data_IF_652645520170
#
_entry.id   IF_652645520170
#
_cell.length_a   1.000
_cell.length_b   1.000
_cell.length_c   1.000
_cell.angle_alpha   90.00
_cell.angle_beta   90.00
_cell.angle_gamma   90.00
#
_symmetry.space_group_name_H-M   'P 1'
#
loop_
_entity.id
_entity.type
_entity.pdbx_description
1 polymer ?
#
# COMPACT_ATOMS: atom_id res chain seq x y z
N UNK A 1 -10.38 1.67 -15.56
CA UNK A 1 -9.44 1.20 -14.45
C UNK A 1 -9.66 0.77 -13.30
N UNK A 2 -9.94 -0.62 -12.80
CA UNK A 2 -9.43 -1.01 -11.74
C UNK A 2 -7.94 -0.98 -10.62
N UNK A 3 -8.00 -0.52 -9.58
CA UNK A 3 -6.98 -0.85 -8.50
C UNK A 3 -7.42 -1.72 -7.52
N UNK A 4 -6.73 -3.06 -7.69
CA UNK A 4 -7.33 -4.38 -6.79
C UNK A 4 -6.07 -4.46 -5.94
N UNK A 5 -6.57 -4.41 -4.67
CA UNK A 5 -5.74 -4.69 -3.29
C UNK A 5 -5.41 -6.08 -2.84
N UNK A 6 -3.56 -6.60 -2.89
CA UNK A 6 -4.25 -7.91 -2.33
C UNK A 6 -3.60 -7.50 -0.99
N UNK A 7 -3.63 -8.01 0.36
CA UNK A 7 -2.36 -7.49 1.41
C UNK A 7 -3.09 -7.70 2.69
N UNK A 8 -2.48 -7.55 3.46
CA UNK A 8 -2.53 -7.75 5.39
C UNK A 8 -3.36 -6.63 5.95
N UNK A 9 -3.08 -6.50 7.10
CA UNK A 9 -3.84 -5.39 8.08
C UNK A 9 -3.44 -3.76 7.87
N UNK A 10 -2.27 -4.22 7.21
CA UNK A 10 -1.47 -2.36 6.86
C UNK A 10 -2.40 -2.05 5.49
N UNK A 11 -2.91 -3.11 4.68
CA UNK A 11 -3.43 -2.55 3.52
C UNK A 11 -5.14 -2.55 3.95
N UNK A 12 -5.63 -3.40 4.60
CA UNK A 12 -7.28 -3.38 4.96
C UNK A 12 -7.82 -2.66 5.44
N UNK A 13 -9.31 -2.99 4.91
CA UNK A 13 -10.29 -1.78 5.74
C UNK A 13 -10.20 -2.41 7.10
N UNK A 14 -9.75 -1.75 8.40
CA UNK A 14 -10.75 -2.02 9.27
C UNK A 14 -12.17 -1.97 9.79
N UNK A 15 -12.39 -2.72 10.68
CA UNK A 15 -13.61 -2.27 11.35
C UNK A 15 -13.90 -1.58 11.79
N UNK A 16 -15.37 -0.82 11.92
CA UNK A 16 -15.48 0.69 12.11
C UNK A 16 -15.64 0.68 13.73
N UNK A 17 -15.25 -0.29 14.74
CA UNK A 17 -15.24 -0.59 16.35
C UNK A 17 -13.67 -0.16 16.65
N UNK A 18 -12.53 -0.52 15.50
CA UNK A 18 -11.27 0.01 15.61
C UNK A 18 -11.08 1.23 15.09
N UNK A 19 -11.86 2.15 14.64
CA UNK A 19 -11.62 3.49 14.23
C UNK A 19 -11.06 4.20 15.06
N UNK A 20 -9.73 4.91 14.93
CA UNK A 20 -8.89 5.66 14.27
C UNK A 20 -7.83 4.83 13.29
N UNK A 21 -8.18 3.14 13.80
CA UNK A 21 -6.96 2.12 13.12
C UNK A 21 -7.61 1.93 11.19
N UNK A 22 -6.79 1.87 10.22
CA UNK A 22 -7.06 2.36 9.13
C UNK A 22 -5.66 1.30 8.15
N UNK A 23 -5.61 0.18 7.26
CA UNK A 23 -4.98 0.43 6.70
C UNK A 23 -4.73 1.51 5.23
N UNK A 24 -3.90 1.52 4.91
CA UNK A 24 -3.81 2.03 3.79
C UNK A 24 -4.48 2.04 2.55
N UNK A 25 -4.69 0.80 2.13
CA UNK A 25 -5.48 0.96 0.96
C UNK A 25 -7.26 1.27 1.34
N UNK A 26 -7.18 1.30 2.53
CA UNK A 26 -9.08 2.14 2.70
C UNK A 26 -8.77 3.98 2.24
N UNK A 27 -7.92 3.93 2.50
CA UNK A 27 -7.40 5.73 2.28
C UNK A 27 -6.97 5.90 0.82
N UNK A 28 -6.53 5.14 0.04
CA UNK A 28 -6.15 5.19 -1.86
C UNK A 28 -7.35 5.67 -2.37
N UNK A 29 -8.60 5.53 -2.20
CA UNK A 29 -9.55 5.64 -3.01
C UNK A 29 -9.68 7.44 -3.19
N UNK A 30 -9.26 7.83 -2.42
CA UNK A 30 -9.12 9.74 -2.01
C UNK A 30 -7.99 10.04 -2.73
N UNK A 31 -7.06 9.34 -3.40
CA UNK A 31 -6.04 10.28 -4.00
C UNK A 31 -5.99 9.41 -5.53
N UNK A 32 -7.40 8.43 -6.10
CA UNK A 32 -6.72 7.90 -6.65
C UNK A 32 -8.05 8.11 -7.96
N UNK A 33 -9.39 8.78 -7.29
CA UNK A 33 -10.59 8.61 -7.86
C UNK A 33 -10.86 9.30 -9.25
N UNK A 34 -10.23 10.37 -9.59
CA UNK A 34 -9.95 10.71 -11.18
C UNK A 34 -9.85 9.92 -11.87
N UNK A 35 -9.29 8.57 -11.77
CA UNK A 35 -8.68 7.64 -12.54
C UNK A 35 -8.43 6.33 -12.61
N UNK A 36 -9.13 5.89 -11.23
CA UNK A 36 -9.61 4.52 -11.00
C UNK A 36 -10.29 4.21 -9.75
N UNK A 37 -11.14 2.74 -9.54
CA UNK A 37 -11.73 2.83 -8.77
C UNK A 37 -10.77 1.49 -7.88
N UNK A 38 -10.83 1.47 -6.90
CA UNK A 38 -10.37 0.85 -5.64
C UNK A 38 -10.86 -0.41 -5.35
N UNK A 39 -10.48 -1.34 -5.27
CA UNK A 39 -11.61 -2.65 -4.88
C UNK A 39 -9.84 -3.11 -3.82
N UNK A 40 -10.64 -2.80 -2.31
CA UNK A 40 -9.67 -3.65 -1.31
C UNK A 40 -10.23 -5.45 -1.05
N UNK A 41 -9.07 -5.98 -1.33
CA UNK A 41 -9.25 -7.35 -0.61
C UNK A 41 -8.33 -7.37 0.61
N UNK A 42 -7.62 -6.97 0.60
CA UNK A 42 -6.63 -7.16 1.61
C UNK A 42 -7.81 -7.16 2.99
N UNK A 43 -7.06 -8.34 3.99
CA UNK A 43 -7.49 -9.08 4.69
C UNK A 43 -6.29 -8.81 6.24
N UNK A 44 -7.14 -8.08 7.26
CA UNK A 44 -6.22 -8.10 8.94
C UNK A 44 -5.56 -9.88 9.20
N UNK A 45 -4.14 -9.99 9.28
CA UNK A 45 -3.30 -11.16 9.49
C UNK A 45 -3.03 -12.19 8.58
N UNK A 46 -3.56 -11.55 7.22
CA UNK A 46 -3.04 -12.55 6.03
C UNK A 46 -1.78 -12.68 5.46
N UNK A 47 -1.07 -13.77 5.56
CA UNK A 47 -0.16 -14.38 4.86
C UNK A 47 -0.03 -14.14 3.44
N UNK A 48 0.59 -14.73 2.49
CA UNK A 48 0.92 -14.54 0.89
C UNK A 48 -0.24 -16.11 0.56
N UNK A 49 0.04 -17.01 1.71
CA UNK A 49 -0.66 -18.28 1.67
C UNK A 49 -1.90 -18.23 2.29
N UNK A 50 -2.19 -17.57 3.48
CA UNK A 50 -3.58 -17.98 4.43
C UNK A 50 -4.89 -16.96 2.82
N UNK A 51 -4.03 -15.68 2.22
CA UNK A 51 -4.41 -14.80 1.45
C UNK A 51 -5.32 -16.09 0.42
N UNK A 52 -4.37 -16.75 -0.18
CA UNK A 52 -4.84 -17.76 -1.23
C UNK A 52 -6.10 -18.82 -0.98
N UNK A 53 -5.69 -19.46 0.19
CA UNK A 53 -6.09 -20.56 0.82
C UNK A 53 -7.87 -20.58 1.11
N UNK A 54 -7.81 -19.10 1.56
CA UNK A 54 -9.39 -17.94 2.52
C UNK A 54 -10.20 -18.15 0.89
N UNK A 55 -9.41 -18.28 -0.24
CA UNK A 55 -10.13 -17.57 -1.56
C UNK A 55 -10.32 -16.28 -1.95
N UNK A 56 -9.52 -15.79 -0.87
CA UNK A 56 -9.68 -14.09 -1.31
C UNK A 56 -8.87 -13.80 -2.23
N UNK A 57 -7.46 -14.29 -2.66
CA UNK A 57 -7.30 -14.11 -3.87
C UNK A 57 -7.97 -14.87 -5.32
N UNK A 58 -8.58 -15.64 -5.53
CA UNK A 58 -9.60 -15.96 -5.94
C UNK A 58 -10.65 -15.35 -6.55
N UNK A 59 -10.71 -14.88 -5.82
CA UNK A 59 -12.11 -13.67 -5.78
C UNK A 59 -11.61 -12.10 -6.38
N UNK A 60 -10.02 -11.81 -5.71
CA UNK A 60 -9.14 -10.97 -6.84
C UNK A 60 -9.23 -11.00 -8.19
N UNK A 61 -9.10 -12.16 -8.35
CA UNK A 61 -8.60 -12.94 -10.01
C UNK A 61 -9.82 -12.38 -10.71
N UNK A 62 -10.77 -13.31 -10.38
CA UNK A 62 -12.35 -13.18 -11.07
C UNK A 62 -12.90 -11.60 -11.00
N UNK A 63 -12.20 -10.57 -10.23
CA UNK A 63 -13.03 -9.25 -9.98
C UNK A 63 -11.63 -8.46 -11.29
N UNK A 64 -10.28 -9.12 -11.38
CA UNK A 64 -9.48 -8.28 -12.49
C UNK A 64 -9.92 -8.32 -13.71
N UNK A 65 -9.46 -7.73 -14.71
CA UNK A 65 -9.59 -7.68 -16.03
C UNK A 65 -8.36 -7.05 -16.54
N UNK A 66 -8.08 -7.38 -17.69
CA UNK A 66 -6.80 -6.96 -18.96
C UNK A 66 -6.86 -5.23 -18.74
N UNK A 67 -5.75 -4.49 -18.40
CA UNK A 67 -5.21 -3.24 -17.71
C UNK A 67 -5.39 -2.43 -16.63
N UNK A 68 -6.27 -3.72 -15.84
CA UNK A 68 -6.37 -3.47 -14.41
C UNK A 68 -4.43 -3.43 -13.47
N UNK A 69 -4.91 -2.61 -12.40
CA UNK A 69 -3.52 -2.74 -11.56
C UNK A 69 -4.00 -3.69 -10.66
N UNK A 70 -3.27 -4.41 -9.91
CA UNK A 70 -3.41 -5.56 -9.08
C UNK A 70 -1.69 -5.67 -7.77
N UNK A 71 -2.31 -4.34 -7.23
CA UNK A 71 -1.07 -4.08 -5.62
C UNK A 71 -0.62 -5.26 -4.91
N UNK A 72 0.13 -5.70 -4.85
CA UNK A 72 0.61 -6.78 -3.78
C UNK A 72 1.53 -5.85 -2.48
N UNK A 73 0.86 -6.56 -1.15
CA UNK A 73 1.70 -6.56 -0.19
C UNK A 73 1.49 -7.17 0.70
N UNK A 74 2.71 -8.26 0.93
CA UNK A 74 2.62 -9.03 2.30
C UNK A 74 3.94 -8.80 3.33
N UNK A 75 4.21 -9.27 3.85
CA UNK A 75 5.47 -9.72 4.53
C UNK A 75 4.98 -10.13 6.34
N UNK A 76 4.65 -9.38 7.18
CA UNK A 76 4.41 -9.02 8.64
C UNK A 76 3.71 -10.07 9.27
N UNK A 77 3.19 -11.19 8.24
CA UNK A 77 2.14 -12.58 8.42
C UNK A 77 3.19 -13.65 8.23
N UNK A 78 3.53 -13.43 6.74
CA UNK A 78 4.28 -14.51 6.60
C UNK A 78 5.87 -14.83 7.46
N UNK A 79 6.41 -13.57 7.80
CA UNK A 79 7.68 -13.64 8.64
C UNK A 79 7.52 -14.35 10.22
N UNK A 80 5.63 -14.61 10.78
CA UNK A 80 5.69 -15.87 11.82
C UNK A 80 5.58 -17.07 11.31
N UNK A 81 5.60 -17.62 10.01
CA UNK A 81 5.64 -18.85 9.49
C UNK A 81 6.77 -19.41 9.03
N UNK A 82 7.66 -20.17 9.97
CA UNK A 82 9.03 -20.82 9.21
C UNK A 82 9.03 -21.31 7.39
N UNK A 83 7.93 -21.75 7.39
CA UNK A 83 7.68 -21.90 6.03
C UNK A 83 7.63 -20.90 4.53
N UNK A 84 7.20 -19.76 5.07
CA UNK A 84 7.38 -18.79 4.48
C UNK A 84 8.39 -17.77 4.28
N UNK A 85 9.25 -18.39 5.37
CA UNK A 85 10.51 -17.54 4.79
C UNK A 85 10.88 -17.00 3.62
N UNK A 86 11.15 -15.83 3.88
CA UNK A 86 11.36 -14.10 2.67
C UNK A 86 11.96 -15.18 1.21
N UNK A 87 13.08 -15.33 1.54
CA UNK A 87 13.31 -16.42 0.13
C UNK A 87 13.04 -17.21 -0.28
N UNK A 88 12.25 -18.36 0.25
CA UNK A 88 11.52 -19.59 -0.07
C UNK A 88 10.43 -19.60 -0.41
N UNK A 89 9.48 -19.83 0.52
CA UNK A 89 8.04 -20.12 0.89
C UNK A 89 7.02 -18.63 0.03
N UNK A 90 7.21 -17.63 0.77
CA UNK A 90 7.39 -16.17 0.48
C UNK A 90 7.70 -16.04 -1.09
N UNK A 91 8.47 -15.72 -1.47
CA UNK A 91 9.28 -15.30 -2.67
C UNK A 91 8.48 -16.41 -3.79
N UNK A 92 8.43 -17.64 -3.22
CA UNK A 92 7.73 -18.51 -4.29
C UNK A 92 6.10 -18.09 -4.34
N UNK A 93 5.69 -17.56 -3.35
CA UNK A 93 3.88 -17.46 -3.66
C UNK A 93 3.97 -15.82 -4.29
N UNK A 94 5.02 -15.09 -4.26
CA UNK A 94 4.92 -13.78 -4.96
C UNK A 94 4.98 -13.90 -6.64
N UNK A 95 5.95 -14.56 -6.90
CA UNK A 95 6.42 -15.43 -8.21
C UNK A 95 4.87 -15.78 -8.88
N UNK A 96 4.30 -16.60 -8.17
CA UNK A 96 2.97 -17.33 -8.19
C UNK A 96 1.99 -16.07 -8.63
N UNK A 97 2.25 -15.57 -7.81
CA UNK A 97 0.52 -13.94 -7.62
C UNK A 97 0.70 -13.21 -8.98
N UNK A 98 2.20 -12.94 -9.00
CA UNK A 98 2.66 -12.11 -10.18
C UNK A 98 2.22 -12.56 -11.55
N UNK A 99 2.73 -14.19 -12.12
CA UNK A 99 2.26 -14.80 -12.78
C UNK A 99 0.81 -14.35 -13.25
N UNK A 100 -0.13 -14.86 -11.78
CA UNK A 100 -1.77 -15.59 -11.87
C UNK A 100 -2.18 -13.95 -12.43
N UNK A 101 -1.81 -12.81 -12.19
CA UNK A 101 -2.40 -11.48 -12.38
C UNK A 101 -1.91 -11.13 -13.93
N UNK A 102 -0.97 -11.17 -14.53
CA UNK A 102 0.02 -11.56 -16.14
C UNK A 102 -1.08 -12.31 -17.03
N UNK A 103 -1.47 -13.44 -16.15
CA UNK A 103 -1.99 -14.42 -17.22
C UNK A 103 -3.71 -13.64 -17.49
N UNK A 104 -4.04 -12.91 -17.55
CA UNK A 104 -5.20 -12.18 -17.18
C UNK A 104 -5.11 -10.67 -18.08
N UNK A 105 -3.54 -10.44 -18.67
CA UNK A 105 -3.40 -9.45 -18.80
C UNK A 105 -3.50 -8.09 -17.84
N UNK A 106 -3.70 -8.35 -16.60
CA UNK A 106 -3.43 -7.04 -15.68
C UNK A 106 -1.72 -7.08 -15.14
N UNK A 107 -2.23 -5.98 -14.42
CA UNK A 107 -0.60 -5.62 -14.27
C UNK A 107 -0.13 -5.34 -12.76
N UNK A 108 0.50 -6.67 -12.20
CA UNK A 108 0.91 -6.83 -11.31
C UNK A 108 2.24 -5.43 -10.32
N UNK A 109 1.52 -5.02 -9.65
CA UNK A 109 2.34 -4.05 -8.53
C UNK A 109 3.33 -4.44 -7.70
N UNK A 110 4.22 -5.00 -7.47
CA UNK A 110 4.84 -4.94 -6.06
C UNK A 110 4.95 -4.05 -5.30
N UNK A 111 4.41 -3.95 -3.95
CA UNK A 111 4.71 -3.38 -2.68
C UNK A 111 5.71 -4.03 -1.59
N UNK A 112 6.79 -3.43 -1.50
CA UNK A 112 7.34 -3.87 -0.55
C UNK A 112 6.38 -3.16 1.12
N UNK A 113 6.49 -4.50 2.35
CA UNK A 113 6.00 -3.92 3.28
C UNK A 113 6.24 -2.57 4.38
N UNK A 114 5.21 -2.02 4.43
CA UNK A 114 5.51 -0.89 5.10
C UNK A 114 6.25 -1.33 6.67
N UNK A 115 7.38 -0.38 7.15
CA UNK A 115 8.17 -0.49 8.46
C UNK A 115 7.43 -1.26 9.68
N UNK A 116 7.71 -1.28 9.87
CA UNK A 116 7.00 -1.34 12.02
C UNK A 116 7.49 0.08 12.68
N UNK A 117 7.03 0.73 13.22
CA UNK A 117 7.17 1.69 14.38
C UNK A 117 7.79 1.09 15.64
N UNK A 118 9.32 0.90 14.99
CA UNK A 118 10.65 -0.04 16.13
C UNK A 118 11.68 1.03 16.17
N UNK A 119 12.31 1.53 17.52
CA UNK A 119 13.29 2.01 17.47
C UNK A 119 13.98 1.93 18.32
N UNK A 120 15.70 1.36 17.90
CA UNK A 120 16.98 0.83 19.55
C UNK A 120 17.58 2.26 19.18
N UNK A 121 17.99 2.58 20.36
CA UNK A 121 18.97 3.98 20.29
C UNK A 121 18.52 4.99 19.56
N UNK A 122 17.33 5.55 19.48
CA UNK A 122 16.66 6.43 18.23
C UNK A 122 16.82 6.13 16.98
N UNK A 123 17.33 5.49 16.78
CA UNK A 123 17.66 4.73 15.54
C UNK A 123 16.17 3.56 15.07
N UNK A 124 15.68 3.66 14.28
CA UNK A 124 14.45 3.06 12.90
C UNK A 124 15.28 1.53 12.68
N UNK A 125 14.60 0.43 13.41
CA UNK A 125 15.37 -0.43 13.45
C UNK A 125 14.57 -1.46 11.80
N UNK A 126 15.53 -2.49 11.17
CA UNK A 126 14.85 -3.34 10.33
C UNK A 126 14.18 -4.27 11.23
N UNK A 127 12.59 -4.56 10.98
CA UNK A 127 11.61 -5.09 11.86
C UNK A 127 11.46 -6.44 10.64
N UNK A 128 11.71 -5.90 9.50
CA UNK A 128 10.80 -7.15 8.10
C UNK A 128 12.15 -7.90 7.54
N UNK A 129 13.19 -7.96 8.17
CA UNK A 129 14.22 -8.90 7.87
C UNK A 129 14.81 -8.67 5.92
N UNK A 130 14.70 -9.67 5.59
CA UNK A 130 14.75 -9.82 3.98
C UNK A 130 13.54 -9.96 3.16
N UNK A 131 12.29 -9.56 4.00
CA UNK A 131 10.85 -9.57 3.63
C UNK A 131 11.08 -8.55 2.06
N UNK A 132 11.39 -6.95 2.55
CA UNK A 132 11.52 -6.30 1.69
C UNK A 132 12.66 -6.13 0.32
N UNK A 133 13.60 -6.99 0.70
CA UNK A 133 14.44 -7.15 -0.31
C UNK A 133 14.32 -8.11 -1.39
N UNK A 134 13.56 -9.19 -0.99
CA UNK A 134 13.18 -9.78 -1.71
C UNK A 134 11.95 -9.63 -2.33
N UNK A 135 11.38 -8.58 -2.36
CA UNK A 135 10.26 -7.75 -3.04
C UNK A 135 10.63 -7.53 -4.77
N UNK A 136 11.75 -6.02 -3.68
CA UNK A 136 12.79 -5.63 -4.89
C UNK A 136 13.53 -6.42 -5.78
N UNK A 137 14.01 -7.71 -4.85
CA UNK A 137 15.01 -8.79 -6.18
C UNK A 137 13.76 -9.49 -7.00
N UNK A 138 12.60 -9.94 -7.02
CA UNK A 138 11.65 -10.05 -7.50
C UNK A 138 10.90 -8.99 -8.62
N UNK A 139 10.98 -8.01 -8.12
CA UNK A 139 10.40 -7.25 -9.23
C UNK A 139 11.19 -6.89 -10.23
N UNK A 140 12.81 -6.67 -10.05
CA UNK A 140 13.75 -6.60 -10.97
C UNK A 140 13.89 -7.97 -11.70
N UNK A 141 14.01 -8.76 -11.38
CA UNK A 141 13.77 -10.63 -11.87
C UNK A 141 13.07 -10.44 -13.09
N UNK A 142 11.31 -10.03 -12.58
CA UNK A 142 10.07 -10.30 -13.48
C UNK A 142 9.90 -8.84 -14.02
N UNK A 143 10.69 -8.03 -13.86
CA UNK A 143 10.47 -6.78 -14.63
C UNK A 143 9.22 -6.13 -14.14
N UNK A 144 9.01 -5.74 -13.03
CA UNK A 144 7.62 -5.49 -12.76
C UNK A 144 7.69 -4.04 -11.99
N UNK A 145 6.57 -3.57 -11.55
CA UNK A 145 6.60 -1.90 -10.83
C UNK A 145 6.75 -2.36 -9.49
N UNK A 146 7.46 -1.28 -8.81
CA UNK A 146 7.60 -1.78 -7.52
C UNK A 146 7.14 -0.19 -6.93
N UNK A 147 6.24 -0.30 -5.45
CA UNK A 147 6.49 0.60 -4.44
C UNK A 147 7.43 0.65 -3.32
N UNK A 148 8.08 1.10 -3.40
CA UNK A 148 9.07 1.05 -1.99
C UNK A 148 8.57 1.67 -0.74
N UNK A 149 7.40 0.88 -0.12
CA UNK A 149 6.99 1.70 0.99
C UNK A 149 7.88 1.25 2.46
N UNK A 150 8.25 0.17 2.38
CA UNK A 150 10.03 0.14 3.29
C UNK A 150 10.74 1.34 3.48
N UNK A 151 11.59 1.11 2.72
CA UNK A 151 12.75 2.40 2.38
C UNK A 151 11.45 3.58 2.75
N UNK A 152 10.59 3.87 2.03
CA UNK A 152 9.89 5.39 2.54
C UNK A 152 9.46 5.35 4.18
N UNK A 153 8.80 4.53 4.56
CA UNK A 153 7.89 4.50 5.73
C UNK A 153 9.29 4.58 6.98
N UNK A 154 10.43 3.80 6.84
CA UNK A 154 11.69 3.95 7.42
C UNK A 154 12.07 5.39 7.47
N UNK A 155 12.48 6.20 6.01
CA UNK A 155 12.85 7.73 6.15
C UNK A 155 11.81 8.36 6.82
N UNK A 156 10.71 8.38 6.67
CA UNK A 156 9.60 8.83 7.39
C UNK A 156 9.60 9.03 9.08
N UNK A 157 9.80 7.56 9.70
CA UNK A 157 9.66 7.59 10.96
C UNK A 157 11.56 8.02 11.20
N UNK A 158 12.61 7.94 10.77
CA UNK A 158 13.33 8.14 11.26
C UNK A 158 13.55 10.19 10.97
N UNK A 159 12.93 11.25 10.15
CA UNK A 159 12.65 12.41 10.06
C UNK A 159 11.73 12.62 11.68
N UNK A 160 10.50 11.97 11.47
CA UNK A 160 9.95 12.62 12.80
C UNK A 160 10.19 11.96 14.32
N UNK A 161 10.87 10.82 14.32
CA UNK A 161 11.85 10.64 15.16
C UNK A 161 10.79 9.40 16.61
N UNK A 162 11.29 9.49 17.34
CA UNK A 162 10.53 8.22 18.46
C UNK A 162 9.19 9.10 18.95
N UNK A 163 9.12 10.71 19.36
CA UNK A 163 7.94 10.64 19.81
C UNK A 163 7.04 10.92 18.61
N UNK A 164 7.04 11.93 17.75
CA UNK A 164 6.32 12.39 16.48
C UNK A 164 5.56 11.29 15.97
N UNK A 165 6.44 10.39 15.30
CA UNK A 165 5.93 9.05 14.59
C UNK A 165 4.93 8.39 15.37
N UNK A 166 4.86 8.12 16.72
CA UNK A 166 3.47 7.44 17.35
C UNK A 166 2.38 8.21 17.19
N UNK A 167 2.05 9.87 16.73
CA UNK A 167 0.85 9.74 15.69
C UNK A 167 0.61 9.49 14.28
N UNK A 168 1.27 8.63 13.97
CA UNK A 168 1.14 7.78 12.84
C UNK A 168 0.35 5.84 13.01
N UNK A 169 0.47 5.73 14.42
CA UNK A 169 -0.23 4.17 14.66
C UNK A 169 -1.08 4.43 15.79
N UNK A 170 -1.87 3.56 15.84
CA UNK A 170 -2.66 3.99 17.17
C UNK A 170 -2.17 3.36 18.60
N UNK A 171 -2.27 4.51 19.31
CA UNK A 171 -1.79 4.86 20.56
C UNK A 171 -3.20 5.79 21.34
N UNK A 172 -3.41 4.73 22.16
CA UNK A 172 -4.64 5.39 23.12
C UNK A 172 -4.13 4.99 24.77
N UNK A 173 -4.14 5.65 25.43
CA UNK A 173 -4.42 5.89 27.00
C UNK A 173 -5.38 4.95 27.26
N UNK A 174 -5.06 4.32 28.81
CA UNK A 174 -6.51 3.52 29.47
C UNK A 174 -7.75 4.41 29.47
N UNK A 175 -8.83 4.09 28.89
CA UNK A 175 -10.17 4.96 28.97
C UNK A 175 -10.27 5.59 27.50
N UNK A 176 -9.48 5.61 26.85
CA UNK A 176 -9.11 6.91 25.38
C UNK A 176 -10.26 6.22 24.58
N UNK A 177 -10.22 4.92 24.31
CA UNK A 177 -10.79 4.22 23.34
C UNK A 177 -11.73 3.13 23.78
N UNK A 178 -13.05 2.92 23.50
CA UNK A 178 -13.89 1.87 23.74
C UNK A 178 -13.56 0.64 23.53
N UNK A 179 -13.00 0.47 22.05
CA UNK A 179 -12.66 -0.72 21.90
C UNK A 179 -11.04 -1.30 22.84
N UNK A 180 -10.34 -0.38 23.09
CA UNK A 180 -9.40 -0.78 23.86
C UNK A 180 -9.75 -0.01 25.23
N UNK A 181 -10.27 -0.32 26.52
CA UNK A 181 -10.53 0.36 27.73
C UNK A 181 -9.04 0.10 28.17
N UNK A 182 -8.49 -0.85 28.26
CA UNK A 182 -7.09 -0.83 28.81
C UNK A 182 -5.97 0.22 28.30
N UNK A 183 -6.42 0.88 27.31
CA UNK A 183 -5.42 1.74 25.80
C UNK A 183 -4.81 0.61 25.16
N UNK A 184 -3.71 1.42 24.44
CA UNK A 184 -3.51 0.66 22.93
C UNK A 184 -1.98 1.06 22.99
N UNK A 185 -0.96 0.41 22.82
CA UNK A 185 0.48 0.98 21.71
C UNK A 185 0.97 0.11 21.34
N UNK A 186 -0.01 0.48 19.84
CA UNK A 186 0.42 -0.58 18.60
C UNK A 186 1.40 0.20 18.09
N UNK A 187 2.62 -0.62 17.39
CA UNK A 187 3.46 0.01 16.31
C UNK A 187 3.38 -0.53 15.09
N UNK A 188 2.72 -1.07 14.75
CA UNK A 188 2.47 -1.90 13.34
C UNK A 188 1.31 -1.52 12.88
N UNK A 189 0.26 -1.12 13.58
CA UNK A 189 -1.37 -0.86 12.92
C UNK A 189 -1.44 0.79 12.88
N UNK A 190 -1.97 1.01 11.81
CA UNK A 190 -1.52 2.73 11.51
C UNK A 190 -2.91 3.25 11.66
N UNK A 191 -3.03 4.42 11.85
CA UNK A 191 -3.95 5.53 12.72
C UNK A 191 -4.38 5.85 11.10
N UNK A 192 -5.92 6.54 11.42
CA UNK A 192 -6.10 7.08 10.25
C UNK A 192 -5.32 8.20 9.38
N UNK A 193 -4.47 8.61 10.52
CA UNK A 193 -3.48 10.07 9.63
C UNK A 193 -2.31 8.80 8.77
N UNK A 194 -1.68 7.80 9.26
CA UNK A 194 -0.50 7.25 9.19
C UNK A 194 -0.97 6.79 7.60
N UNK A 195 -2.20 5.75 7.60
CA UNK A 195 -2.34 5.02 7.07
C UNK A 195 -3.39 6.42 5.61
N UNK A 196 -3.36 7.38 5.96
CA UNK A 196 -3.59 8.71 4.73
C UNK A 196 -1.98 8.82 3.42
N UNK A 197 -1.08 8.90 4.59
CA UNK A 197 0.14 9.07 4.27
C UNK A 197 0.51 8.46 3.31
N UNK A 198 0.40 7.08 3.68
CA UNK A 198 1.15 6.10 3.03
C UNK A 198 0.20 6.16 1.74
N UNK A 199 -1.41 6.16 1.96
CA UNK A 199 -2.01 6.55 0.36
C UNK A 199 -1.82 7.31 -0.60
N UNK A 200 -1.20 8.88 0.04
CA UNK A 200 -0.58 9.26 -1.05
C UNK A 200 0.63 9.23 -1.39
N UNK A 201 1.62 8.46 -0.52
CA UNK A 201 2.39 8.01 -0.86
C UNK A 201 2.62 7.23 -2.38
N UNK A 202 1.48 6.34 -2.31
CA UNK A 202 1.22 4.78 -2.92
C UNK A 202 0.84 6.07 -4.22
N UNK A 203 -0.57 6.71 -4.43
CA UNK A 203 -1.08 7.34 -5.51
C UNK A 203 0.38 7.99 -6.41
N UNK A 204 1.14 8.77 -5.62
CA UNK A 204 2.47 9.39 -6.00
C UNK A 204 3.13 8.38 -6.77
N UNK A 205 3.56 7.40 -6.29
CA UNK A 205 4.81 6.65 -6.62
C UNK A 205 4.04 5.99 -8.10
N UNK A 206 2.65 5.40 -8.13
CA UNK A 206 1.89 5.13 -9.32
C UNK A 206 2.07 6.05 -10.80
N UNK A 207 1.50 7.13 -10.30
CA UNK A 207 1.94 8.24 -10.95
C UNK A 207 3.37 8.92 -11.48
N UNK A 208 4.18 8.48 -10.74
CA UNK A 208 5.45 8.60 -11.17
C UNK A 208 6.14 7.32 -12.49
N UNK A 209 5.03 6.27 -11.73
CA UNK A 209 5.40 4.82 -12.89
C UNK A 209 4.49 4.96 -13.96
N UNK A 210 3.98 5.83 -14.02
CA UNK A 210 2.77 6.64 -15.75
C UNK A 210 1.38 5.98 -15.56
N UNK A 211 1.25 5.66 -13.97
CA UNK A 211 -0.49 5.06 -14.29
C UNK A 211 -1.08 6.40 -13.62
N UNK A 212 -2.51 6.23 -14.69
CA UNK A 212 -3.12 7.62 -14.85
C UNK A 212 -2.84 8.95 -15.24
N UNK A 213 -1.65 9.11 -15.68
CA UNK A 213 -0.90 10.09 -16.36
C UNK A 213 -2.05 10.88 -17.20
N UNK A 214 -3.21 9.74 -18.09
CA UNK A 214 -3.80 10.10 -19.24
C UNK A 214 -5.00 11.11 -19.02
N UNK A 215 -5.28 10.89 -17.37
CA UNK A 215 -6.49 11.44 -16.23
C UNK A 215 -6.38 12.80 -16.02
N UNK A 216 -5.21 13.35 -16.45
CA UNK A 216 -4.99 14.47 -15.75
C UNK A 216 -5.22 15.73 -17.14
N UNK A 217 -5.94 16.60 -17.06
CA UNK A 217 -5.80 17.58 -18.04
C UNK A 217 -4.28 18.26 -18.35
N UNK A 218 -4.30 17.99 -19.54
CA UNK A 218 -3.10 18.78 -19.74
C UNK A 218 -2.54 19.98 -19.40
N UNK A 219 -2.06 20.65 -18.65
CA UNK A 219 -2.14 21.86 -18.25
C UNK A 219 -1.34 22.30 -18.94
N UNK A 220 -0.73 22.22 -20.01
CA UNK A 220 -0.17 22.73 -21.50
C UNK A 220 -0.88 22.90 -22.23
N UNK A 221 -2.62 22.80 -22.16
CA UNK A 221 -3.52 23.34 -23.47
C UNK A 221 -4.30 24.20 -22.95
N UNK A 222 -3.50 25.05 -22.15
CA UNK A 222 -4.24 26.49 -22.02
C UNK A 222 -3.82 27.66 -22.45
N UNK A 223 -4.05 28.90 -23.13
CA UNK A 223 -4.21 29.82 -23.74
C UNK A 223 -3.32 29.86 -24.72
N UNK A 224 -3.95 29.87 -26.04
CA UNK A 224 -3.57 30.59 -27.10
C UNK A 224 -5.36 31.27 -27.65
N UNK A 225 -6.13 32.04 -26.72
CA UNK A 225 -7.07 32.72 -27.50
C UNK A 225 -6.89 33.55 -27.73
N UNK A 226 -6.66 33.87 -28.68
CA UNK A 226 -6.54 35.42 -29.57
C UNK A 226 -7.25 36.36 -29.30
N UNK A 227 -6.38 37.95 -28.72
CA UNK A 227 -7.23 38.68 -28.96
C UNK A 227 -6.81 39.13 -29.92
N UNK A 228 -8.12 39.21 -30.99
CA UNK A 228 -8.95 40.32 -32.11
C UNK A 228 -9.29 41.22 -31.79
N UNK A 229 -8.45 42.59 -31.84
CA UNK A 229 -8.42 43.81 -31.46
C UNK A 229 -9.40 44.28 -32.52
N UNK A 230 -10.59 44.29 -32.54
CA UNK A 230 -11.25 45.16 -33.15
C UNK A 230 -11.25 46.69 -33.27
N UNK A 231 -10.70 46.78 -34.60
CA UNK A 231 -10.39 48.31 -34.72
C UNK A 231 -11.69 49.03 -35.28
N UNK A 232 -12.04 49.99 -34.96
CA UNK A 232 -13.31 50.86 -35.44
C UNK A 232 -12.44 51.58 -36.32
N UNK A 233 -13.29 52.19 -37.73
CA UNK A 233 -12.98 52.63 -38.68
C UNK A 233 -14.09 53.15 -39.15
#
# INVERSE_FOLDING_TARGET
MKILLAGDSTVATCPAHEYPMSGWGAQLPRNVYTWAAVHNFAKGGASTESFREEGLWGRLLETAAAGDLVLIQFGHNDQKRPHLAARTGYAANLRRMAADVRALGAVPVLCTSVERRHFLDGTVEDSLEDYPEVVREIALELHLAVVDLNTWTRGLYTELGVEESKSLFCHFAPGEHAHWPDGLADNTHFSLRGASLVAEEVAGRLALLGFGRDALPDSRKGTTAGLTTAGRG
#
